data_IF_231204895124
#
_entry.id   IF_231204895124
#
_cell.length_a   1.000
_cell.length_b   1.000
_cell.length_c   1.000
_cell.angle_alpha   90.00
_cell.angle_beta   90.00
_cell.angle_gamma   90.00
#
_symmetry.space_group_name_H-M   'P 1'
#
loop_
_entity.id
_entity.type
_entity.pdbx_description
1 polymer ?
#
# COMPACT_ATOMS: atom_id res chain seq x y z
N UNK A 1 17.09 2.85 -4.89
CA UNK A 1 17.70 3.95 -5.80
C UNK A 1 16.62 4.51 -6.56
N UNK A 2 15.57 3.80 -6.85
CA UNK A 2 14.56 3.87 -7.73
C UNK A 2 13.39 5.32 -6.74
N UNK A 3 12.78 6.37 -6.77
CA UNK A 3 11.55 7.05 -6.11
C UNK A 3 10.13 6.85 -6.70
N UNK A 4 10.20 5.49 -7.64
CA UNK A 4 9.28 5.00 -8.56
C UNK A 4 8.88 3.87 -7.18
N UNK A 5 7.52 3.93 -6.67
CA UNK A 5 6.69 2.66 -6.32
C UNK A 5 5.59 1.79 -7.42
N UNK A 6 5.76 0.84 -7.81
CA UNK A 6 5.54 0.05 -8.60
C UNK A 6 3.77 -0.94 -7.98
N UNK A 7 2.83 -1.29 -8.72
CA UNK A 7 1.98 -2.23 -8.10
C UNK A 7 2.10 -3.34 -8.82
N UNK A 8 1.37 -4.52 -8.58
CA UNK A 8 1.77 -5.72 -8.82
C UNK A 8 0.22 -6.15 -9.27
N UNK A 9 -0.90 -5.62 -8.82
CA UNK A 9 -2.07 -5.85 -9.73
C UNK A 9 -2.71 -5.34 -10.84
N UNK A 10 -3.72 -6.03 -11.65
CA UNK A 10 -4.43 -5.77 -12.73
C UNK A 10 -3.48 -6.00 -13.72
N UNK A 11 -2.80 -6.67 -13.98
CA UNK A 11 -2.00 -6.77 -15.08
C UNK A 11 -2.38 -8.37 -15.72
N UNK A 12 -2.51 -8.37 -17.18
CA UNK A 12 -3.54 -9.65 -17.64
C UNK A 12 -2.63 -10.99 -18.04
N UNK A 13 -1.60 -11.03 -17.06
CA UNK A 13 -1.15 -12.21 -16.55
C UNK A 13 0.72 -11.93 -16.33
N UNK A 14 1.24 -12.97 -15.14
CA UNK A 14 2.19 -12.87 -14.64
C UNK A 14 3.42 -12.55 -15.12
N UNK A 15 4.04 -12.40 -16.58
CA UNK A 15 4.82 -12.27 -17.40
C UNK A 15 4.96 -10.91 -17.84
N UNK A 16 3.30 -10.58 -17.91
CA UNK A 16 3.18 -9.36 -18.66
C UNK A 16 3.94 -8.20 -17.23
N UNK A 17 3.37 -8.81 -16.33
CA UNK A 17 3.62 -8.16 -14.74
C UNK A 17 5.33 -7.78 -14.47
N UNK A 18 5.97 -8.92 -14.42
CA UNK A 18 7.11 -9.21 -14.12
C UNK A 18 8.03 -8.29 -15.06
N UNK A 19 7.56 -8.35 -16.48
CA UNK A 19 8.28 -7.45 -17.66
C UNK A 19 8.55 -5.80 -17.66
N UNK A 20 6.52 -5.13 -16.73
CA UNK A 20 6.53 -4.20 -16.60
C UNK A 20 7.64 -3.55 -15.06
N UNK A 21 7.91 -4.82 -14.12
CA UNK A 21 8.21 -4.58 -13.04
C UNK A 21 9.70 -4.36 -13.15
N UNK A 22 10.29 -5.35 -14.07
CA UNK A 22 12.01 -5.05 -14.81
C UNK A 22 12.02 -4.01 -15.67
N UNK A 23 11.47 -3.56 -16.34
CA UNK A 23 11.48 -2.31 -17.17
C UNK A 23 11.21 -0.76 -16.33
N UNK A 24 10.41 -1.01 -15.28
CA UNK A 24 10.31 0.19 -14.59
C UNK A 24 11.34 0.68 -13.71
N UNK A 25 12.22 -0.01 -13.17
CA UNK A 25 13.68 -0.06 -12.69
C UNK A 25 13.34 0.55 -10.87
N UNK A 26 11.84 0.17 -10.50
CA UNK A 26 11.49 0.33 -8.86
C UNK A 26 11.89 -0.82 -8.53
N UNK A 27 12.89 -0.28 -6.89
CA UNK A 27 13.32 -1.28 -5.91
C UNK A 27 12.17 -2.05 -5.40
N UNK A 28 10.47 -1.14 -5.53
CA UNK A 28 10.04 -1.43 -4.08
C UNK A 28 8.23 -1.45 -5.34
N UNK A 29 7.68 -2.74 -4.98
CA UNK A 29 6.59 -3.30 -5.33
C UNK A 29 5.53 -3.41 -4.01
N UNK A 30 4.06 -2.63 -4.54
CA UNK A 30 3.27 -3.18 -3.51
C UNK A 30 2.58 -4.12 -4.21
N UNK A 31 2.31 -4.90 -3.02
CA UNK A 31 1.02 -6.51 -2.94
C UNK A 31 0.50 -6.25 -2.03
N UNK A 32 -0.73 -6.61 -2.51
CA UNK A 32 -2.35 -6.72 -1.61
C UNK A 32 -3.14 -7.75 -1.16
N UNK A 33 -2.34 -8.03 0.22
CA UNK A 33 -2.44 -8.99 0.89
C UNK A 33 -3.37 -9.85 1.09
N UNK A 34 -4.73 -8.89 1.31
CA UNK A 34 -6.28 -9.49 1.00
C UNK A 34 -6.60 -9.94 -0.17
N UNK A 35 -6.12 -9.55 -1.51
CA UNK A 35 -6.83 -9.95 -2.75
C UNK A 35 -5.83 -10.63 -3.20
N UNK A 36 -4.47 -11.05 -3.00
CA UNK A 36 -3.70 -12.01 -3.53
C UNK A 36 -4.51 -13.11 -3.30
N UNK A 37 -4.61 -14.03 -3.92
CA UNK A 37 -4.84 -15.79 -3.54
C UNK A 37 -3.00 -16.27 -4.36
N UNK A 38 -2.45 -16.42 -3.15
CA UNK A 38 -1.39 -16.91 -2.65
C UNK A 38 -1.05 -17.81 -3.92
N UNK A 39 -2.19 -17.80 -4.38
CA UNK A 39 -2.27 -19.39 -6.01
C UNK A 39 -3.50 -18.79 -6.45
N UNK A 40 -3.57 -18.16 -8.18
CA UNK A 40 -4.00 -17.84 -8.90
C UNK A 40 -5.25 -19.19 -9.03
N UNK A 41 -6.26 -19.45 -10.23
CA UNK A 41 -6.97 -20.32 -10.54
C UNK A 41 -6.17 -22.09 -10.82
N UNK A 42 -4.83 -21.30 -11.10
CA UNK A 42 -4.24 -22.53 -11.71
C UNK A 42 -2.71 -22.83 -11.01
N UNK A 43 -2.79 -22.36 -9.25
CA UNK A 43 -1.83 -22.65 -8.93
C UNK A 43 -0.53 -22.05 -8.78
N UNK A 44 -0.63 -20.71 -9.46
CA UNK A 44 0.64 -19.92 -10.04
C UNK A 44 0.36 -19.14 -8.79
N UNK A 45 1.77 -18.67 -7.72
CA UNK A 45 1.57 -17.59 -6.83
C UNK A 45 2.45 -16.20 -7.49
N UNK A 46 1.74 -15.36 -7.19
CA UNK A 46 2.10 -13.84 -7.83
C UNK A 46 3.69 -13.60 -7.66
N UNK A 47 4.00 -13.80 -6.11
CA UNK A 47 5.60 -13.81 -5.27
C UNK A 47 6.49 -14.65 -6.02
N UNK A 48 6.29 -15.88 -6.92
CA UNK A 48 7.02 -16.80 -7.67
C UNK A 48 7.49 -15.94 -9.33
N UNK A 49 6.81 -14.95 -9.05
CA UNK A 49 6.98 -14.25 -10.52
C UNK A 49 7.93 -12.80 -10.31
N UNK A 50 8.30 -12.51 -8.63
CA UNK A 50 9.10 -11.32 -7.95
C UNK A 50 9.98 -11.67 -7.64
N UNK A 51 11.50 -10.92 -8.26
CA UNK A 51 12.36 -11.21 -7.65
C UNK A 51 13.13 -10.97 -6.25
N UNK A 52 12.25 -11.60 -5.04
CA UNK A 52 11.91 -10.78 -3.61
C UNK A 52 13.28 -10.95 -2.75
N UNK A 53 14.34 -10.95 -3.62
CA UNK A 53 15.95 -10.95 -3.01
C UNK A 53 16.49 -9.36 -3.28
N UNK A 54 15.81 -8.98 -4.86
CA UNK A 54 16.20 -7.73 -4.97
C UNK A 54 15.21 -6.70 -4.72
N UNK A 55 13.98 -6.49 -4.29
CA UNK A 55 12.85 -6.63 -4.75
C UNK A 55 12.21 -5.60 -3.17
N UNK A 56 11.71 -5.21 -2.85
CA UNK A 56 11.05 -4.75 -1.42
C UNK A 56 9.32 -4.51 -1.74
N UNK A 57 9.14 -5.86 -0.82
CA UNK A 57 7.69 -6.10 -0.64
C UNK A 57 7.43 -5.11 -0.21
N UNK A 58 5.66 -3.98 -0.35
CA UNK A 58 5.43 -3.20 0.42
C UNK A 58 4.04 -3.95 0.38
N UNK A 59 3.46 -4.54 1.59
CA UNK A 59 2.30 -4.93 1.72
C UNK A 59 1.45 -3.65 1.84
N UNK A 60 -0.02 -4.02 1.38
CA UNK A 60 -0.74 -2.90 1.62
C UNK A 60 -2.31 -3.64 2.08
N UNK A 61 -3.05 -2.64 2.86
CA UNK A 61 -4.46 -3.52 3.36
C UNK A 61 -5.41 -3.15 2.33
N UNK A 62 -5.12 -3.02 1.24
CA UNK A 62 -6.43 -2.83 0.60
C UNK A 62 -7.65 -3.52 0.47
N UNK A 63 -9.03 -3.04 0.57
CA UNK A 63 -10.29 -3.59 0.93
C UNK A 63 -10.84 -3.52 1.96
N UNK A 64 -10.23 -3.29 2.92
CA UNK A 64 -10.39 -3.09 4.66
C UNK A 64 -11.22 -1.47 4.83
N UNK A 65 -12.37 -1.69 5.36
CA UNK A 65 -13.20 -0.41 5.59
C UNK A 65 -13.07 -0.33 7.40
N UNK A 66 -11.82 -0.87 8.04
CA UNK A 66 -11.93 -0.34 9.14
C UNK A 66 -10.28 -0.79 10.51
N UNK A 67 -9.95 0.24 10.76
CA UNK A 67 -8.81 0.11 11.50
C UNK A 67 -8.35 -1.15 11.58
N UNK A 68 -9.18 -2.13 12.81
CA UNK A 68 -9.19 -3.75 13.33
C UNK A 68 -8.94 -4.29 11.93
N UNK A 69 -9.22 -3.87 10.98
CA UNK A 69 -9.18 -4.92 9.89
C UNK A 69 -8.03 -4.81 9.09
N UNK A 70 -7.56 -3.63 8.77
CA UNK A 70 -6.19 -3.30 8.42
C UNK A 70 -5.53 -3.61 9.12
N UNK A 71 -5.70 -3.30 10.72
CA UNK A 71 -4.43 -3.77 11.61
C UNK A 71 -4.08 -5.44 11.55
N UNK A 72 -4.87 -6.08 11.40
CA UNK A 72 -5.25 -6.97 11.56
C UNK A 72 -4.62 -8.10 9.82
N UNK A 73 -4.95 -7.22 8.89
CA UNK A 73 -3.86 -7.16 7.53
C UNK A 73 -3.00 -7.51 7.34
N UNK A 74 -2.67 -5.98 7.79
CA UNK A 74 -0.63 -5.67 7.65
C UNK A 74 0.00 -6.93 8.69
N UNK A 75 -0.46 -6.98 10.21
CA UNK A 75 0.27 -8.29 10.76
C UNK A 75 0.32 -9.70 9.84
N UNK A 76 -0.51 -9.74 9.29
CA UNK A 76 -0.57 -11.39 8.26
C UNK A 76 0.47 -10.57 7.02
N UNK A 77 0.44 -9.76 6.54
CA UNK A 77 1.74 -9.35 5.22
C UNK A 77 3.07 -9.43 6.62
N UNK A 78 3.26 -8.98 7.49
CA UNK A 78 4.38 -9.19 8.20
C UNK A 78 4.78 -10.80 8.28
N UNK A 79 4.03 -11.43 8.82
CA UNK A 79 4.03 -12.89 9.46
C UNK A 79 4.66 -13.38 7.62
N UNK A 80 3.88 -13.43 6.80
CA UNK A 80 4.18 -13.75 5.40
C UNK A 80 6.01 -13.13 4.83
N UNK A 81 6.26 -11.83 4.97
CA UNK A 81 7.46 -11.10 4.13
C UNK A 81 8.81 -11.94 5.47
N UNK A 82 7.99 -11.83 6.53
CA UNK A 82 9.29 -12.46 7.38
C UNK A 82 9.86 -13.92 7.14
N UNK A 83 8.32 -14.69 6.93
CA UNK A 83 8.47 -16.21 6.25
C UNK A 83 9.54 -15.99 4.97
N UNK A 84 9.40 -15.27 4.43
CA UNK A 84 10.22 -15.02 3.09
C UNK A 84 11.70 -14.41 3.04
N UNK A 85 11.87 -13.73 4.52
CA UNK A 85 13.12 -13.05 4.68
C UNK A 85 13.24 -12.01 3.83
N UNK A 86 12.03 -11.19 3.44
CA UNK A 86 11.95 -10.02 2.62
C UNK A 86 12.36 -8.63 3.67
N UNK A 87 13.09 -7.56 2.94
CA UNK A 87 13.03 -6.49 3.92
C UNK A 87 12.06 -5.35 4.13
N UNK A 88 10.62 -5.65 3.79
CA UNK A 88 9.88 -4.76 3.70
C UNK A 88 8.86 -5.19 4.15
N UNK A 89 8.90 -6.32 5.19
CA UNK A 89 8.53 -6.94 6.48
C UNK A 89 7.68 -6.11 7.28
N UNK A 90 8.51 -5.12 7.48
CA UNK A 90 8.14 -3.98 8.90
C UNK A 90 7.54 -2.69 8.18
N UNK A 91 7.34 -3.05 7.04
CA UNK A 91 6.41 -1.98 5.91
C UNK A 91 5.35 -2.26 6.46
N UNK A 92 4.10 -1.14 5.74
CA UNK A 92 2.76 -1.18 5.38
C UNK A 92 2.19 -0.35 4.84
N UNK A 93 1.29 -0.33 3.41
CA UNK A 93 0.88 0.73 2.62
C UNK A 93 -0.91 0.27 3.58
N UNK A 94 -1.01 1.71 4.14
CA UNK A 94 -2.00 1.22 4.66
C UNK A 94 -3.10 2.15 4.19
N UNK A 95 -4.32 1.18 3.94
CA UNK A 95 -5.19 1.75 3.15
C UNK A 95 -6.46 1.37 4.07
N UNK A 96 -7.63 2.33 4.59
CA UNK A 96 -8.89 2.42 5.29
C UNK A 96 -9.72 2.74 4.38
N UNK A 97 -10.56 2.19 3.99
CA UNK A 97 -11.27 3.02 3.20
C UNK A 97 -12.78 3.14 3.64
N UNK A 98 -13.57 4.49 3.80
CA UNK A 98 -14.82 5.22 3.65
C UNK A 98 -15.89 4.79 3.33
N UNK A 99 -15.53 4.48 1.80
CA UNK A 99 -16.49 4.27 0.60
C UNK A 99 -15.87 3.56 -0.66
N UNK A 100 -16.68 2.83 -0.77
CA UNK A 100 -16.22 1.33 -2.06
C UNK A 100 -16.80 1.73 -3.32
N UNK A 101 -17.33 2.77 -3.32
CA UNK A 101 -17.46 3.76 -5.01
C UNK A 101 -16.13 4.31 -5.08
N UNK A 102 -15.45 4.92 -4.28
CA UNK A 102 -15.16 6.06 -4.70
C UNK A 102 -13.59 5.36 -4.56
N UNK A 103 -13.63 4.50 -3.47
CA UNK A 103 -12.46 4.13 -2.82
C UNK A 103 -11.49 5.38 -1.63
N UNK A 104 -12.06 5.89 -1.81
CA UNK A 104 -11.61 7.45 -0.80
C UNK A 104 -11.16 7.33 0.54
N UNK A 105 -9.88 7.41 1.35
CA UNK A 105 -9.59 6.74 2.57
C UNK A 105 -10.81 7.25 3.64
N UNK A 106 -11.18 6.59 4.87
CA UNK A 106 -11.47 7.40 5.99
C UNK A 106 -10.53 7.50 6.71
N UNK A 107 -10.77 8.86 6.71
CA UNK A 107 -9.41 9.84 7.84
C UNK A 107 -9.52 9.13 9.37
N UNK A 108 -10.26 8.77 9.66
CA UNK A 108 -10.56 8.54 11.41
C UNK A 108 -10.05 7.09 11.68
N UNK A 109 -10.60 6.16 10.86
CA UNK A 109 -10.42 4.84 10.62
C UNK A 109 -8.41 4.93 10.33
N UNK A 110 -8.13 5.23 9.13
CA UNK A 110 -6.75 5.39 9.23
C UNK A 110 -5.53 6.07 10.00
N UNK A 111 -6.10 7.14 10.83
CA UNK A 111 -5.81 7.64 12.33
C UNK A 111 -5.27 6.68 12.99
N UNK A 112 -6.72 6.22 13.68
CA UNK A 112 -6.71 4.83 14.35
C UNK A 112 -5.91 3.81 14.00
N UNK A 113 -5.32 3.29 13.05
CA UNK A 113 -4.70 2.20 12.41
C UNK A 113 -3.02 2.79 12.85
N UNK A 114 -3.24 3.86 12.01
CA UNK A 114 -1.99 4.36 11.89
C UNK A 114 -1.01 4.39 13.44
N UNK A 115 -1.55 4.86 14.73
CA UNK A 115 -1.33 4.83 15.99
C UNK A 115 -1.18 3.61 15.87
N UNK A 116 -1.87 2.73 16.12
CA UNK A 116 -1.73 1.30 16.59
C UNK A 116 -0.55 0.36 15.62
N UNK A 117 -0.59 0.72 14.39
CA UNK A 117 0.85 0.25 13.60
C UNK A 117 2.36 0.66 13.83
N UNK A 118 2.27 1.85 13.81
CA UNK A 118 3.19 2.43 14.61
C UNK A 118 3.79 2.05 15.82
N UNK A 119 2.89 1.63 17.14
CA UNK A 119 3.38 1.09 18.26
C UNK A 119 3.44 -0.36 18.26
N UNK A 120 3.28 -1.23 17.26
CA UNK A 120 3.63 -2.30 16.51
C UNK A 120 4.85 -2.35 16.05
N UNK A 121 5.62 -0.99 15.80
CA UNK A 121 6.93 -1.34 15.12
C UNK A 121 6.77 -1.22 13.37
N UNK A 122 5.62 -0.90 12.72
CA UNK A 122 5.89 -0.78 11.72
C UNK A 122 5.87 0.21 10.80
N UNK A 123 6.70 0.47 9.94
CA UNK A 123 6.92 1.83 9.52
C UNK A 123 5.61 1.88 8.30
N UNK A 124 4.97 2.68 8.50
CA UNK A 124 3.52 2.96 8.20
C UNK A 124 3.51 4.55 6.91
N UNK A 125 3.25 3.94 5.65
CA UNK A 125 3.36 4.40 4.92
C UNK A 125 1.26 4.75 4.65
N UNK A 126 0.85 6.03 4.46
CA UNK A 126 -0.62 5.86 4.93
C UNK A 126 -1.24 6.65 3.76
N UNK A 127 -2.38 5.95 3.21
CA UNK A 127 -2.89 6.06 2.09
C UNK A 127 -3.78 7.12 2.69
N UNK A 128 -4.23 8.75 1.92
CA UNK A 128 -4.77 9.26 2.70
C UNK A 128 -5.94 10.28 1.38
N UNK A 129 -6.35 11.10 2.18
CA UNK A 129 -7.03 12.44 1.31
C UNK A 129 -5.97 13.37 1.21
N UNK A 130 -6.29 14.63 0.18
CA UNK A 130 -5.51 15.67 -0.60
C UNK A 130 -5.65 16.58 0.80
N UNK A 131 -6.22 16.11 2.10
CA UNK A 131 -6.58 16.97 3.22
C UNK A 131 -5.33 17.78 3.72
N UNK A 132 -4.74 18.95 3.82
CA UNK A 132 -2.97 19.09 4.62
C UNK A 132 -3.24 18.71 6.48
N UNK A 133 -4.69 19.07 6.86
CA UNK A 133 -4.55 18.78 8.77
C UNK A 133 -4.85 17.01 8.83
N UNK A 134 -5.66 16.90 7.91
CA UNK A 134 -5.17 15.07 8.18
C UNK A 134 -3.72 14.55 7.79
N UNK A 135 -3.11 15.02 6.84
CA UNK A 135 -2.06 14.23 6.35
C UNK A 135 -0.85 14.92 7.46
N UNK A 136 -1.06 16.23 8.25
CA UNK A 136 -0.27 16.30 9.17
C UNK A 136 -0.23 15.65 10.99
N UNK A 137 -1.62 15.17 10.95
CA UNK A 137 -2.25 14.37 11.92
C UNK A 137 -1.47 13.08 11.72
N UNK A 138 -1.56 12.50 10.62
CA UNK A 138 -1.19 10.93 10.25
C UNK A 138 0.80 11.16 10.43
N UNK A 139 1.18 12.09 10.15
CA UNK A 139 2.83 12.40 10.79
C UNK A 139 3.09 12.46 11.64
N UNK A 140 2.04 13.51 12.98
CA UNK A 140 1.94 13.44 14.17
C UNK A 140 2.36 12.21 14.98
N UNK A 141 1.54 11.15 14.64
CA UNK A 141 0.66 9.63 14.99
C UNK A 141 2.23 9.27 14.10
N UNK A 142 2.95 9.38 13.87
CA UNK A 142 4.32 8.61 13.69
C UNK A 142 4.42 7.88 12.59
N UNK A 143 3.36 8.52 11.49
CA UNK A 143 3.46 7.99 10.10
C UNK A 143 5.10 7.89 9.58
N UNK A 144 5.39 6.98 8.71
CA UNK A 144 7.20 7.33 7.92
C UNK A 144 6.71 7.54 6.60
N UNK A 145 5.41 8.11 6.13
CA UNK A 145 4.78 8.82 4.73
C UNK A 145 3.54 8.80 5.04
N UNK A 146 2.75 9.88 4.47
CA UNK A 146 1.68 10.55 3.78
C UNK A 146 1.55 10.17 2.33
N UNK A 147 0.39 9.54 1.89
CA UNK A 147 0.20 8.66 0.41
C UNK A 147 -0.98 9.77 0.06
N UNK A 148 -1.27 11.41 -0.45
CA UNK A 148 -2.39 11.69 -0.66
C UNK A 148 -3.13 11.48 -2.02
N UNK A 149 -4.10 10.81 -2.04
CA UNK A 149 -4.84 10.72 -3.68
C UNK A 149 -4.70 12.35 -3.93
N UNK A 150 -4.29 12.03 -5.26
CA UNK A 150 -4.32 12.94 -6.57
C UNK A 150 -6.24 12.99 -6.58
N UNK A 151 -7.10 12.05 -6.82
CA UNK A 151 -8.33 12.19 -7.33
C UNK A 151 -8.20 10.16 -6.73
N UNK A 152 -9.43 10.22 -7.32
CA UNK A 152 -10.30 9.16 -6.66
C UNK A 152 -9.59 7.54 -7.82
N UNK A 153 -9.01 6.39 -6.90
CA UNK A 153 -8.26 5.59 -7.66
C UNK A 153 -9.08 5.23 -8.69
N UNK A 154 -8.21 5.02 -9.81
CA UNK A 154 -8.99 4.65 -11.45
C UNK A 154 -9.85 5.81 -11.93
N UNK A 155 -9.98 6.84 -11.40
CA UNK A 155 -10.58 7.98 -12.71
C UNK A 155 -9.85 8.55 -13.46
N UNK A 156 -8.60 8.39 -13.40
CA UNK A 156 -7.65 9.23 -14.43
C UNK A 156 -7.92 10.42 -14.13
N UNK A 157 -8.23 11.52 -13.32
CA UNK A 157 -8.36 12.64 -13.34
C UNK A 157 -7.14 13.43 -12.55
N UNK A 158 -6.64 13.12 -12.59
CA UNK A 158 -5.29 13.70 -12.08
C UNK A 158 -4.94 14.02 -10.73
N UNK A 159 -4.44 15.52 -10.73
CA UNK A 159 -4.67 15.93 -9.56
C UNK A 159 -5.77 16.88 -9.63
N UNK A 160 -6.50 17.06 -8.75
CA UNK A 160 -7.49 17.78 -8.60
C UNK A 160 -7.04 19.02 -7.69
N UNK A 161 -6.28 18.83 -6.35
CA UNK A 161 -6.50 20.11 -6.15
C UNK A 161 -5.07 20.04 -5.66
N UNK A 162 -3.94 20.67 -6.66
CA UNK A 162 -2.63 20.91 -6.95
C UNK A 162 -1.80 21.90 -5.73
N UNK A 163 -2.79 22.80 -4.82
CA UNK A 163 -2.21 23.53 -4.10
C UNK A 163 -1.88 22.71 -2.46
N UNK A 164 -3.37 21.58 -2.48
CA UNK A 164 -3.10 21.22 -1.58
C UNK A 164 -1.96 20.15 -1.56
N UNK A 165 -1.67 19.71 -2.53
CA UNK A 165 -0.10 18.50 -2.66
C UNK A 165 0.62 19.13 -2.34
N UNK A 166 0.47 20.61 -2.83
CA UNK A 166 1.92 21.70 -2.14
C UNK A 166 2.11 21.50 -1.43
N UNK A 167 1.12 21.90 -0.32
CA UNK A 167 1.30 22.35 1.30
C UNK A 167 1.53 21.39 1.98
N UNK A 168 1.40 19.95 1.83
CA UNK A 168 1.79 18.50 2.26
C UNK A 168 2.94 18.30 1.80
#
# INVERSE_FOLDING_TARGET
NSRLIVGSGRYENATMMRQALDLSGSDCITVAIRRERLHDAYGDNLLDHIDSDKTILLPNTAGCYSAQDAVRVAHLGREILRALGNPGADWVKLECLGDSRTLLPDPISTLEATKQLVADGFHVLCYTTDDPVTARRLKQAGAAAVMPAGSPIGSGQGILNPNNIRII
#
